data_IF_137625205736
#
_entry.id   IF_137625205736
#
_cell.length_a   1.000
_cell.length_b   1.000
_cell.length_c   1.000
_cell.angle_alpha   90.00
_cell.angle_beta   90.00
_cell.angle_gamma   90.00
#
_symmetry.space_group_name_H-M   'P 1'
#
loop_
_entity.id
_entity.type
_entity.pdbx_description
1 polymer ?
#
# COMPACT_ATOMS: atom_id res chain seq x y z
N UNK A 1 -54.73 1.56 -54.27
CA UNK A 1 -54.27 0.18 -53.71
C UNK A 1 -55.75 -0.55 -53.38
N UNK A 2 -55.91 -1.59 -54.27
CA UNK A 2 -56.70 -2.57 -54.01
C UNK A 2 -56.49 -3.05 -52.66
N UNK A 3 -57.82 -3.89 -52.20
CA UNK A 3 -57.55 -4.86 -50.85
C UNK A 3 -56.71 -6.23 -50.88
N UNK A 4 -56.60 -6.49 -52.04
CA UNK A 4 -55.94 -7.55 -52.30
C UNK A 4 -54.78 -7.63 -52.16
N UNK A 5 -53.85 -6.61 -52.56
CA UNK A 5 -52.24 -6.05 -52.81
C UNK A 5 -51.83 -5.63 -51.57
N UNK A 6 -52.86 -5.21 -50.30
CA UNK A 6 -52.25 -5.10 -49.29
C UNK A 6 -52.33 -6.37 -48.64
N UNK A 7 -52.86 -7.42 -48.82
CA UNK A 7 -52.77 -8.58 -48.33
C UNK A 7 -51.77 -9.28 -48.34
N UNK A 8 -51.46 -9.51 -49.82
CA UNK A 8 -50.33 -9.68 -50.45
C UNK A 8 -49.01 -9.64 -49.44
N UNK A 9 -48.99 -8.24 -49.31
CA UNK A 9 -47.69 -7.45 -48.46
C UNK A 9 -47.82 -7.85 -47.28
N UNK A 10 -48.89 -8.11 -46.21
CA UNK A 10 -48.57 -8.40 -45.10
C UNK A 10 -48.11 -9.95 -44.97
N UNK A 11 -49.00 -10.91 -45.91
CA UNK A 11 -48.59 -12.54 -45.99
C UNK A 11 -46.75 -12.46 -45.59
N UNK A 12 -46.36 -11.46 -47.13
CA UNK A 12 -45.35 -11.67 -47.51
C UNK A 12 -44.17 -11.24 -46.58
N UNK A 13 -44.81 -9.80 -45.95
CA UNK A 13 -43.85 -9.55 -44.62
C UNK A 13 -43.68 -10.36 -43.49
N UNK A 14 -44.46 -10.68 -43.23
CA UNK A 14 -45.37 -12.02 -41.68
C UNK A 14 -44.73 -13.28 -41.88
N UNK A 15 -44.13 -13.80 -43.42
CA UNK A 15 -43.97 -15.24 -43.91
C UNK A 15 -41.87 -14.21 -43.92
N UNK A 16 -41.91 -13.64 -44.38
CA UNK A 16 -40.36 -13.11 -44.00
C UNK A 16 -39.76 -12.98 -42.59
N UNK A 17 -40.40 -12.44 -41.25
CA UNK A 17 -40.35 -12.19 -40.65
C UNK A 17 -40.18 -13.71 -39.45
N UNK A 18 -41.43 -14.56 -39.54
CA UNK A 18 -41.51 -15.87 -39.34
C UNK A 18 -39.69 -16.87 -39.64
N UNK A 19 -39.31 -16.87 -40.71
CA UNK A 19 -38.50 -17.26 -41.50
C UNK A 19 -36.98 -16.73 -41.08
N UNK A 20 -36.80 -15.41 -40.59
CA UNK A 20 -35.76 -14.84 -40.04
C UNK A 20 -35.80 -15.05 -38.39
N UNK A 21 -36.55 -15.02 -37.79
CA UNK A 21 -36.85 -15.37 -36.26
C UNK A 21 -36.88 -17.31 -36.18
N UNK A 22 -36.97 -17.95 -37.17
CA UNK A 22 -36.68 -19.51 -37.12
C UNK A 22 -35.37 -19.52 -37.95
N UNK A 23 -34.79 -18.92 -38.69
CA UNK A 23 -33.03 -18.86 -38.83
C UNK A 23 -32.13 -18.56 -37.54
N UNK A 24 -32.73 -17.55 -37.22
CA UNK A 24 -31.57 -17.04 -36.06
C UNK A 24 -31.89 -17.61 -33.99
N UNK A 25 -33.19 -17.95 -33.75
CA UNK A 25 -34.04 -18.51 -32.61
C UNK A 25 -33.81 -19.98 -32.70
N UNK A 26 -34.07 -20.81 -33.99
CA UNK A 26 -34.39 -22.03 -34.28
C UNK A 26 -35.86 -22.24 -33.86
N UNK A 27 -36.67 -23.82 -33.97
CA UNK A 27 -37.94 -24.11 -33.65
C UNK A 27 -38.22 -23.44 -32.82
N UNK A 28 -39.78 -23.30 -32.82
CA UNK A 28 -40.43 -22.45 -31.39
C UNK A 28 -40.00 -23.25 -29.91
N UNK A 29 -39.58 -24.50 -29.96
CA UNK A 29 -39.53 -25.42 -28.96
C UNK A 29 -38.32 -24.52 -28.85
N UNK A 30 -37.43 -24.24 -29.24
CA UNK A 30 -36.17 -24.09 -28.98
C UNK A 30 -35.78 -22.50 -28.75
N UNK A 31 -36.71 -21.40 -28.65
CA UNK A 31 -37.10 -20.35 -28.58
C UNK A 31 -37.18 -20.04 -26.89
N UNK A 32 -37.47 -20.95 -25.97
CA UNK A 32 -37.90 -21.00 -24.24
C UNK A 32 -36.07 -21.32 -24.22
N UNK A 33 -35.45 -22.03 -24.18
CA UNK A 33 -34.00 -22.34 -23.75
C UNK A 33 -32.86 -21.18 -24.07
N UNK A 34 -33.12 -20.67 -25.23
CA UNK A 34 -32.55 -19.36 -25.86
C UNK A 34 -32.75 -17.99 -24.90
N UNK A 35 -34.16 -17.64 -24.64
CA UNK A 35 -34.67 -16.62 -23.86
C UNK A 35 -33.76 -17.00 -22.51
N UNK A 36 -34.31 -18.52 -21.81
CA UNK A 36 -33.58 -18.60 -20.61
C UNK A 36 -31.97 -18.43 -20.21
N UNK A 37 -31.32 -18.88 -21.62
CA UNK A 37 -29.70 -18.77 -21.64
C UNK A 37 -29.43 -17.35 -21.43
N UNK A 38 -29.71 -16.68 -22.15
CA UNK A 38 -29.50 -15.06 -22.52
C UNK A 38 -29.83 -14.60 -21.35
N UNK A 39 -31.27 -14.76 -20.45
CA UNK A 39 -31.16 -14.26 -19.06
C UNK A 39 -29.92 -14.79 -18.23
N UNK A 40 -29.75 -15.53 -18.03
CA UNK A 40 -28.59 -16.40 -17.42
C UNK A 40 -27.28 -15.66 -17.83
N UNK A 41 -26.86 -15.76 -18.97
CA UNK A 41 -25.85 -15.08 -19.42
C UNK A 41 -25.68 -13.42 -19.50
N UNK A 42 -26.75 -12.52 -19.65
CA UNK A 42 -26.64 -10.97 -18.54
C UNK A 42 -26.58 -11.23 -17.20
N UNK A 43 -27.63 -11.83 -16.80
CA UNK A 43 -27.18 -12.00 -14.80
C UNK A 43 -25.67 -12.52 -14.62
N UNK A 44 -25.19 -12.92 -15.58
CA UNK A 44 -23.81 -13.73 -14.87
C UNK A 44 -22.94 -12.70 -15.68
N UNK A 45 -22.83 -11.42 -16.47
CA UNK A 45 -22.09 -10.12 -17.17
C UNK A 45 -22.51 -9.79 -15.58
N UNK A 46 -23.56 -9.16 -14.84
CA UNK A 46 -23.54 -8.13 -14.11
C UNK A 46 -22.76 -8.26 -12.78
N UNK A 47 -23.37 -9.63 -12.75
CA UNK A 47 -22.46 -10.42 -11.64
C UNK A 47 -20.66 -10.34 -11.39
N UNK A 48 -19.92 -11.06 -12.61
CA UNK A 48 -18.73 -10.69 -13.02
C UNK A 48 -18.39 -8.92 -12.86
N UNK A 49 -19.43 -8.31 -13.71
CA UNK A 49 -19.00 -7.09 -12.99
C UNK A 49 -18.67 -6.07 -11.95
N UNK A 50 -19.68 -6.55 -10.58
CA UNK A 50 -19.65 -5.85 -9.65
C UNK A 50 -19.14 -6.35 -8.58
N UNK A 51 -18.54 -8.10 -8.85
CA UNK A 51 -17.10 -8.46 -8.16
C UNK A 51 -15.91 -8.10 -8.70
N UNK A 52 -15.88 -7.72 -10.05
CA UNK A 52 -14.47 -6.89 -10.54
C UNK A 52 -14.55 -6.05 -10.04
N UNK A 53 -15.71 -4.68 -9.99
CA UNK A 53 -15.39 -3.78 -9.62
C UNK A 53 -15.22 -3.48 -7.92
N UNK A 54 -15.63 -4.74 -7.27
CA UNK A 54 -15.55 -4.58 -5.42
C UNK A 54 -14.34 -4.64 -5.58
N UNK A 55 -13.14 -5.54 -6.00
CA UNK A 55 -12.11 -6.13 -6.06
C UNK A 55 -11.00 -5.28 -6.25
N UNK A 56 -11.27 -4.34 -7.40
CA UNK A 56 -10.30 -3.23 -7.75
C UNK A 56 -10.73 -1.96 -6.64
N UNK A 57 -12.06 -1.65 -5.97
CA UNK A 57 -12.31 -0.72 -5.50
C UNK A 57 -11.64 -1.14 -3.54
N UNK A 58 -11.35 -2.65 -3.05
CA UNK A 58 -10.40 -3.07 -2.32
C UNK A 58 -9.21 -2.74 -2.24
N UNK A 59 -8.74 -3.60 -3.27
CA UNK A 59 -7.24 -2.81 -3.98
C UNK A 59 -7.02 -1.49 -3.63
N UNK A 60 -7.94 -0.62 -4.05
CA UNK A 60 -7.10 1.04 -4.27
C UNK A 60 -7.11 1.46 -2.65
N UNK A 61 -8.51 1.07 -1.84
CA UNK A 61 -8.54 1.53 -0.34
C UNK A 61 -6.79 1.22 -0.02
N UNK A 62 -6.76 -0.33 0.09
CA UNK A 62 -5.67 -0.57 1.17
C UNK A 62 -4.78 -0.47 0.73
N UNK A 63 -4.41 -0.25 -1.05
CA UNK A 63 -3.02 0.45 -1.15
C UNK A 63 -2.31 1.97 -0.80
N UNK A 64 -4.07 2.57 -0.59
CA UNK A 64 -4.07 4.31 -0.28
C UNK A 64 -3.61 4.42 1.03
N UNK A 65 -4.05 3.57 1.99
CA UNK A 65 -4.06 3.49 3.18
C UNK A 65 -2.35 3.16 3.52
N UNK A 66 -2.07 1.63 2.61
CA UNK A 66 -0.46 1.14 3.15
C UNK A 66 0.58 2.74 2.61
N UNK A 67 0.03 3.69 1.67
CA UNK A 67 1.36 4.36 1.01
C UNK A 67 1.06 5.86 2.52
N UNK A 68 -0.15 5.94 2.74
CA UNK A 68 -0.20 6.91 4.37
C UNK A 68 0.97 6.71 5.12
N UNK A 69 0.70 5.37 5.41
CA UNK A 69 1.53 4.62 6.56
C UNK A 69 2.86 5.17 6.04
N UNK A 70 3.75 4.63 5.18
CA UNK A 70 5.10 4.61 4.03
C UNK A 70 5.55 6.37 4.46
N UNK A 71 4.54 6.86 3.95
CA UNK A 71 4.78 8.74 4.05
C UNK A 71 5.05 9.16 5.11
N UNK A 72 4.27 8.65 6.79
CA UNK A 72 4.40 9.36 7.63
C UNK A 72 5.69 8.90 8.35
N UNK A 73 5.89 7.40 8.24
CA UNK A 73 6.96 6.41 8.66
C UNK A 73 8.84 7.75 7.93
N UNK A 74 8.63 7.20 6.54
CA UNK A 74 9.21 8.24 6.02
C UNK A 74 9.85 9.64 6.52
N UNK A 75 8.69 10.41 6.62
CA UNK A 75 8.65 11.91 7.45
C UNK A 75 8.76 12.13 8.87
N UNK A 76 8.75 11.40 9.40
CA UNK A 76 8.78 11.05 10.58
C UNK A 76 10.88 10.99 10.84
N UNK A 77 11.15 9.46 10.00
CA UNK A 77 12.45 9.47 9.79
C UNK A 77 13.28 10.91 9.81
N UNK A 78 12.80 11.64 8.49
CA UNK A 78 13.72 12.93 8.12
C UNK A 78 13.53 13.89 8.94
N UNK A 79 12.27 13.69 9.32
CA UNK A 79 12.14 15.35 10.91
C UNK A 79 12.99 14.86 12.05
N UNK A 80 13.17 13.56 12.51
CA UNK A 80 14.40 13.28 13.93
C UNK A 80 15.32 13.52 13.12
N UNK A 81 15.85 12.98 12.17
CA UNK A 81 17.39 13.24 11.52
C UNK A 81 17.47 15.18 11.62
N UNK A 82 16.65 15.84 11.32
CA UNK A 82 16.96 17.12 11.17
C UNK A 82 16.69 18.20 12.61
N UNK A 83 15.70 17.28 13.49
CA UNK A 83 15.71 18.11 14.73
C UNK A 83 16.91 17.98 16.00
N UNK A 84 18.73 17.84 15.71
CA UNK A 84 19.07 17.16 16.46
C UNK A 84 20.24 18.39 16.70
N UNK A 85 19.51 19.55 18.07
CA UNK A 85 20.70 20.18 18.62
C UNK A 85 20.59 20.07 20.46
N UNK A 86 22.10 19.48 21.04
CA UNK A 86 22.17 19.90 22.39
C UNK A 86 23.36 20.48 21.95
N UNK A 87 23.66 21.26 23.15
CA UNK A 87 24.90 22.58 23.37
C UNK A 87 25.85 21.45 24.19
N UNK A 88 26.95 21.65 23.53
CA UNK A 88 28.42 20.96 24.46
C UNK A 88 28.59 21.89 25.67
N UNK A 89 27.98 21.04 26.77
CA UNK A 89 28.52 21.73 27.96
C UNK A 89 28.97 21.08 29.34
N UNK A 90 29.41 20.88 30.58
CA UNK A 90 29.78 21.20 31.51
C UNK A 90 31.27 19.51 31.59
N UNK A 91 32.54 19.65 30.63
CA UNK A 91 33.27 18.87 30.97
C UNK A 91 33.51 18.28 29.43
N UNK A 92 32.29 17.96 29.04
CA UNK A 92 32.15 17.15 27.62
C UNK A 92 32.72 17.78 26.46
N UNK A 93 33.70 17.67 25.53
CA UNK A 93 34.55 18.18 24.35
C UNK A 93 33.49 17.36 23.21
N UNK A 94 32.83 18.67 22.74
CA UNK A 94 31.81 17.73 21.32
C UNK A 94 33.34 17.78 20.51
N UNK A 95 33.27 16.30 20.19
CA UNK A 95 33.98 15.68 18.75
C UNK A 95 33.33 16.60 17.77
N UNK A 96 34.13 17.31 16.91
CA UNK A 96 33.62 18.17 15.69
C UNK A 96 33.34 17.70 14.56
N UNK A 97 33.79 16.11 14.45
CA UNK A 97 33.89 15.31 13.57
C UNK A 97 32.51 14.53 13.35
N UNK A 98 31.85 14.21 14.51
CA UNK A 98 31.14 13.16 14.63
C UNK A 98 29.50 14.08 15.38
N UNK A 99 29.69 15.52 15.67
CA UNK A 99 28.82 16.07 16.78
C UNK A 99 28.65 15.19 18.24
N UNK A 100 29.39 14.46 18.49
CA UNK A 100 29.39 13.71 19.67
C UNK A 100 30.19 14.14 21.17
N UNK A 101 29.28 13.49 21.93
CA UNK A 101 30.28 14.22 23.26
C UNK A 101 31.25 13.40 24.03
N UNK A 102 32.45 13.91 23.63
CA UNK A 102 33.36 13.20 24.12
C UNK A 102 33.88 12.84 25.90
N UNK A 103 33.82 12.01 27.10
CA UNK A 103 33.97 12.05 28.10
C UNK A 103 35.55 11.70 28.14
N UNK A 104 36.61 12.73 28.49
CA UNK A 104 37.95 12.51 28.79
C UNK A 104 38.09 11.22 29.59
N UNK A 105 37.38 11.39 30.66
CA UNK A 105 37.43 10.51 32.26
C UNK A 105 37.12 9.33 31.65
N UNK A 106 36.30 8.64 31.22
CA UNK A 106 36.04 7.09 30.53
C UNK A 106 35.93 6.86 29.49
N UNK A 107 36.76 7.65 28.62
CA UNK A 107 37.52 7.38 27.20
C UNK A 107 36.15 6.55 26.43
N UNK A 108 35.33 7.45 26.21
CA UNK A 108 33.49 6.85 25.80
C UNK A 108 33.33 8.28 25.29
N UNK A 109 32.46 8.14 23.82
CA UNK A 109 31.63 8.94 23.34
C UNK A 109 30.51 8.76 23.96
N UNK A 110 29.77 9.68 24.20
CA UNK A 110 28.18 10.14 24.53
C UNK A 110 27.47 10.22 23.48
N UNK A 111 25.92 10.15 23.55
CA UNK A 111 25.13 11.00 22.69
C UNK A 111 24.89 11.69 23.31
N UNK A 112 24.92 12.85 23.22
CA UNK A 112 24.16 14.14 23.63
C UNK A 112 22.80 14.19 23.85
N UNK A 113 22.19 13.39 23.07
CA UNK A 113 20.51 13.64 23.56
C UNK A 113 20.02 13.10 24.46
N UNK A 114 20.68 11.71 24.82
CA UNK A 114 20.39 10.81 26.21
C UNK A 114 21.61 10.77 27.24
N UNK A 115 22.64 10.46 26.54
CA UNK A 115 23.68 10.72 27.59
C UNK A 115 24.15 9.17 27.66
N UNK A 116 23.89 8.45 26.74
CA UNK A 116 23.75 6.99 26.63
C UNK A 116 25.38 6.50 25.36
N UNK A 117 26.22 6.12 25.69
CA UNK A 117 27.10 5.02 25.36
C UNK A 117 26.95 5.25 23.86
N UNK A 118 27.91 5.70 23.27
CA UNK A 118 27.78 5.72 21.24
C UNK A 118 29.55 5.31 20.90
N UNK A 119 29.08 3.91 20.05
CA UNK A 119 29.93 3.65 18.90
C UNK A 119 30.45 4.66 18.16
N UNK A 120 31.62 5.66 18.12
CA UNK A 120 31.70 6.83 16.95
C UNK A 120 31.69 6.52 15.44
N UNK A 121 32.28 5.28 15.35
CA UNK A 121 31.95 4.21 14.12
C UNK A 121 30.54 4.28 13.66
N UNK A 122 29.95 3.72 14.02
CA UNK A 122 28.52 3.23 13.77
C UNK A 122 27.38 4.07 14.29
N UNK A 123 27.94 4.86 15.31
CA UNK A 123 26.98 6.18 15.97
C UNK A 123 25.66 5.70 16.49
N UNK A 124 25.73 4.15 16.92
CA UNK A 124 24.74 3.22 17.63
C UNK A 124 25.06 4.11 19.53
N UNK A 125 24.16 4.11 20.22
CA UNK A 125 23.72 4.46 21.44
C UNK A 125 23.40 3.02 22.04
N UNK A 126 23.99 2.96 23.29
CA UNK A 126 23.47 1.07 23.94
C UNK A 126 22.94 1.73 25.08
N UNK A 127 21.46 1.12 24.99
CA UNK A 127 20.34 1.53 25.97
C UNK A 127 20.65 1.04 27.49
N UNK A 128 20.54 1.23 28.65
CA UNK A 128 20.36 0.33 29.63
C UNK A 128 19.83 -0.68 29.59
N UNK A 129 19.14 -1.37 28.64
CA UNK A 129 18.67 -3.01 28.76
C UNK A 129 18.98 -3.18 27.72
N UNK A 130 20.23 -2.86 26.83
CA UNK A 130 21.47 -3.45 25.64
C UNK A 130 20.74 -3.48 24.31
N UNK A 131 19.73 -2.72 24.15
CA UNK A 131 19.04 -2.24 23.12
C UNK A 131 20.48 -1.20 22.23
N UNK A 132 20.32 -1.39 20.68
CA UNK A 132 20.80 -0.41 19.88
C UNK A 132 20.02 0.57 19.66
N UNK A 133 20.14 1.94 19.60
CA UNK A 133 19.20 2.74 19.23
C UNK A 133 20.58 3.80 18.52
N UNK A 134 20.16 4.20 17.79
CA UNK A 134 20.91 5.02 16.62
C UNK A 134 20.72 6.66 17.34
N UNK A 135 21.62 7.62 17.60
CA UNK A 135 21.63 8.38 18.12
C UNK A 135 21.22 9.97 17.08
N UNK A 136 21.35 9.35 15.86
CA UNK A 136 21.02 10.35 14.98
C UNK A 136 19.60 10.76 14.67
N UNK A 137 18.69 9.21 14.61
CA UNK A 137 17.21 9.35 14.49
C UNK A 137 16.47 9.04 15.95
N UNK A 138 17.18 8.67 16.90
CA UNK A 138 16.60 7.89 18.13
C UNK A 138 15.83 7.01 18.23
N UNK A 139 15.93 5.86 17.00
CA UNK A 139 14.95 4.97 16.63
C UNK A 139 15.87 3.20 17.16
N UNK A 140 15.43 2.96 17.63
CA UNK A 140 15.83 1.40 17.79
C UNK A 140 16.17 0.72 16.33
N UNK A 141 17.62 0.22 16.49
CA UNK A 141 18.29 -0.57 15.46
C UNK A 141 18.56 -2.01 15.72
N UNK A 142 18.01 -2.28 14.61
CA UNK A 142 18.33 -4.43 14.78
C UNK A 142 19.42 -3.98 14.16
N UNK A 143 20.41 -5.03 14.29
CA UNK A 143 21.75 -5.24 13.60
C UNK A 143 21.46 -6.38 13.28
N UNK A 144 20.80 -7.49 13.25
CA UNK A 144 20.72 -8.77 12.70
C UNK A 144 19.89 -8.11 10.70
N UNK A 145 18.82 -7.58 11.14
CA UNK A 145 18.15 -7.11 9.48
C UNK A 145 18.36 -5.47 9.29
N UNK A 146 18.90 -4.86 10.16
CA UNK A 146 19.42 -3.43 9.25
C UNK A 146 18.35 -2.46 9.52
N UNK A 147 17.50 -3.22 10.17
CA UNK A 147 15.66 -2.02 10.47
C UNK A 147 15.89 -0.93 11.20
N UNK A 148 15.17 -0.04 11.12
CA UNK A 148 14.86 0.88 12.28
C UNK A 148 13.74 1.18 12.58
N UNK A 149 13.52 0.63 14.28
CA UNK A 149 11.94 1.02 14.85
C UNK A 149 11.64 2.01 15.37
N UNK A 150 10.98 2.48 15.32
CA UNK A 150 10.30 3.82 16.16
C UNK A 150 9.85 3.99 17.42
N UNK A 151 10.94 4.34 18.44
CA UNK A 151 10.38 3.41 19.65
C UNK A 151 8.35 4.39 20.23
N UNK A 152 8.16 5.22 19.36
CA UNK A 152 7.08 6.04 20.04
C UNK A 152 5.62 5.37 18.88
N UNK A 153 6.07 4.76 17.69
CA UNK A 153 4.75 4.38 17.15
C UNK A 153 5.30 2.66 16.62
N UNK A 154 6.11 2.35 17.39
CA UNK A 154 6.19 0.92 16.60
C UNK A 154 6.44 0.38 15.65
N UNK A 155 6.49 1.67 14.12
CA UNK A 155 6.71 0.93 12.93
C UNK A 155 8.26 0.91 12.33
N UNK A 156 8.22 -0.13 11.82
CA UNK A 156 10.10 -0.44 11.48
C UNK A 156 10.03 -0.08 10.05
N UNK A 157 11.16 0.85 9.58
CA UNK A 157 11.15 0.65 8.24
C UNK A 157 13.22 0.48 7.51
N UNK A 158 12.90 -0.03 6.67
CA UNK A 158 14.33 -0.32 6.23
C UNK A 158 14.65 0.75 5.42
N UNK A 159 16.08 1.59 6.01
CA UNK A 159 16.62 2.83 5.61
C UNK A 159 17.40 2.86 4.12
N UNK A 160 17.54 1.91 3.30
CA UNK A 160 17.60 1.57 2.07
C UNK A 160 16.91 1.75 1.36
N UNK A 161 15.66 1.24 1.21
CA UNK A 161 14.64 1.32 0.25
C UNK A 161 13.50 2.03 0.96
N UNK A 162 13.87 2.55 2.40
CA UNK A 162 12.60 3.76 2.89
C UNK A 162 11.06 3.55 2.85
N UNK A 163 10.93 2.16 2.96
CA UNK A 163 10.04 1.50 2.98
C UNK A 163 9.73 0.52 4.67
N UNK A 164 8.05 0.81 4.80
CA UNK A 164 7.86 0.12 6.08
C UNK A 164 8.12 -1.53 5.90
N UNK A 165 8.30 -1.82 6.66
CA UNK A 165 8.52 -3.40 6.93
C UNK A 165 7.68 -3.95 8.09
N UNK A 166 6.37 -4.48 6.86
CA UNK A 166 5.82 -5.27 8.01
C UNK A 166 5.57 -6.57 8.82
N UNK A 167 6.01 -6.23 10.39
CA UNK A 167 6.00 -7.31 10.93
C UNK A 167 5.08 -8.41 10.45
N UNK A 168 5.11 -9.69 10.17
CA UNK A 168 4.30 -10.69 9.67
C UNK A 168 3.62 -12.02 10.83
#
# INVERSE_FOLDING_TARGET
MTDPDRLLIESTRTHRERLLAAMVHGPLTARRKVTTNAGRFTGSLVLAAVLGLGTVGAGFVVGYLDRQENEKAVTAFQEALASNPLEPRDGLVEDESTGLLYDEERDVHLDPATGFEVDPETMLATDPQGRLVDTRTRWYFDPETGYYTDPATGVTVDPDTLTVVEEK
#
